data_IF_696062890578
#
_entry.id   IF_696062890578
#
_cell.length_a   1.000
_cell.length_b   1.000
_cell.length_c   1.000
_cell.angle_alpha   90.00
_cell.angle_beta   90.00
_cell.angle_gamma   90.00
#
_symmetry.space_group_name_H-M   'P 1'
#
loop_
_entity.id
_entity.type
_entity.pdbx_description
1 polymer ?
#
# COMPACT_ATOMS: atom_id res chain seq x y z
N UNK A 1 -38.01 41.65 47.35
CA UNK A 1 -38.59 40.21 46.80
C UNK A 1 -38.47 40.54 45.21
N UNK A 2 -37.55 38.94 45.10
CA UNK A 2 -36.55 38.43 43.90
C UNK A 2 -37.32 38.38 42.50
N UNK A 3 -36.74 38.94 41.17
CA UNK A 3 -36.78 37.91 40.21
C UNK A 3 -35.40 38.20 38.98
N UNK A 4 -34.60 37.72 39.41
CA UNK A 4 -33.69 36.40 38.83
C UNK A 4 -33.17 37.13 37.02
N UNK A 5 -32.14 37.72 37.24
CA UNK A 5 -31.33 37.84 35.55
C UNK A 5 -31.06 36.20 35.18
N UNK A 6 -31.94 35.74 34.35
CA UNK A 6 -31.30 34.57 33.84
C UNK A 6 -30.13 34.89 32.51
N UNK A 7 -29.73 34.36 32.63
CA UNK A 7 -27.67 34.48 31.98
C UNK A 7 -28.01 33.53 30.91
N UNK A 8 -28.20 33.80 29.91
CA UNK A 8 -28.24 32.41 28.95
C UNK A 8 -27.46 32.60 28.25
N UNK A 9 -26.20 31.13 28.62
CA UNK A 9 -25.59 30.38 28.40
C UNK A 9 -25.51 30.00 26.95
N UNK A 10 -25.48 30.43 25.80
CA UNK A 10 -24.95 29.98 24.73
C UNK A 10 -23.53 28.85 24.61
N UNK A 11 -24.09 27.32 24.13
CA UNK A 11 -23.00 26.35 24.57
C UNK A 11 -22.88 26.48 22.93
N UNK A 12 -21.40 27.13 22.58
CA UNK A 12 -20.99 27.21 20.91
C UNK A 12 -20.86 25.77 20.81
N UNK A 13 -21.62 24.73 19.84
CA UNK A 13 -21.29 23.52 19.88
C UNK A 13 -20.30 23.50 18.53
N UNK A 14 -18.88 22.85 18.48
CA UNK A 14 -18.15 22.98 17.87
C UNK A 14 -18.34 21.62 17.15
N UNK A 15 -18.71 22.07 15.80
CA UNK A 15 -18.85 20.85 15.45
C UNK A 15 -17.48 20.53 14.81
N UNK A 16 -16.97 19.61 14.88
CA UNK A 16 -15.84 18.63 14.45
C UNK A 16 -16.09 18.21 13.14
N UNK A 17 -16.03 18.99 11.73
CA UNK A 17 -15.61 18.92 10.80
C UNK A 17 -14.61 17.83 10.39
N UNK A 18 -15.35 16.73 10.37
CA UNK A 18 -14.53 15.67 9.88
C UNK A 18 -14.21 15.78 8.68
N UNK A 19 -12.68 16.50 8.24
CA UNK A 19 -12.19 16.29 7.64
C UNK A 19 -12.09 15.23 6.42
N UNK A 20 -12.30 14.44 5.30
CA UNK A 20 -12.32 13.80 4.60
C UNK A 20 -10.72 13.33 4.59
N UNK A 21 -10.66 11.79 5.37
CA UNK A 21 -9.15 11.33 5.12
C UNK A 21 -8.91 10.67 3.41
N UNK A 22 -8.01 11.29 3.27
CA UNK A 22 -6.91 12.12 2.14
C UNK A 22 -6.80 10.53 0.90
N UNK A 23 -7.91 10.17 0.39
CA UNK A 23 -7.91 8.58 -0.34
C UNK A 23 -6.78 8.79 -1.61
N UNK A 24 -5.63 7.87 -1.77
CA UNK A 24 -4.84 7.57 -2.55
C UNK A 24 -5.27 6.22 -3.94
N UNK A 25 -4.54 6.49 -4.50
CA UNK A 25 -5.26 5.53 -5.68
C UNK A 25 -3.65 4.62 -6.27
N UNK A 26 -3.30 3.20 -6.10
CA UNK A 26 -2.39 2.68 -6.94
C UNK A 26 -3.08 1.81 -7.72
N UNK A 27 -2.55 1.46 -9.10
CA UNK A 27 -2.71 0.20 -9.98
C UNK A 27 -1.03 -0.76 -10.10
N UNK A 28 -1.58 -1.60 -9.21
CA UNK A 28 -0.81 -2.67 -8.75
C UNK A 28 -0.77 -4.01 -10.08
N UNK A 29 0.05 -4.27 -11.31
CA UNK A 29 0.18 -5.34 -12.00
C UNK A 29 0.21 -6.69 -11.01
N UNK A 30 -0.02 -8.00 -12.16
CA UNK A 30 0.04 -9.31 -11.48
C UNK A 30 1.67 -9.56 -11.36
N UNK A 31 1.83 -9.57 -10.61
CA UNK A 31 3.59 -10.26 -9.96
C UNK A 31 3.51 -11.79 -10.28
N UNK A 32 2.92 -12.61 -10.44
CA UNK A 32 2.68 -14.24 -10.34
C UNK A 32 0.93 -14.44 -11.03
N UNK A 33 0.97 -15.05 -11.90
CA UNK A 33 -0.34 -16.16 -12.49
C UNK A 33 0.01 -17.34 -13.21
N UNK A 34 -1.09 -18.46 -13.39
CA UNK A 34 -0.73 -19.57 -13.25
C UNK A 34 -2.30 -20.51 -13.64
N UNK A 35 -2.06 -21.48 -14.30
CA UNK A 35 -3.04 -22.36 -14.45
C UNK A 35 -2.90 -23.83 -14.05
N UNK A 36 -3.66 -24.57 -12.87
CA UNK A 36 -4.19 -25.64 -12.82
C UNK A 36 -5.10 -26.44 -13.48
N UNK A 37 -5.07 -27.30 -13.95
CA UNK A 37 -5.24 -28.39 -15.13
C UNK A 37 -5.94 -29.68 -14.26
N UNK A 38 -7.21 -30.32 -13.74
CA UNK A 38 -7.38 -31.10 -12.88
C UNK A 38 -7.40 -32.84 -14.03
N UNK A 39 -7.14 -32.79 -15.24
CA UNK A 39 -7.10 -33.96 -15.75
C UNK A 39 -5.70 -34.40 -15.27
N UNK A 40 -4.32 -33.70 -15.20
CA UNK A 40 -3.08 -34.16 -15.39
C UNK A 40 -2.56 -33.44 -14.16
N UNK A 41 -2.03 -33.82 -12.90
CA UNK A 41 -1.30 -33.17 -11.92
C UNK A 41 0.33 -32.99 -12.24
N UNK A 42 0.68 -33.13 -14.06
CA UNK A 42 1.54 -32.58 -14.14
C UNK A 42 1.57 -32.02 -15.39
N UNK A 43 0.09 -31.05 -15.36
CA UNK A 43 0.05 -30.01 -16.45
C UNK A 43 0.39 -28.88 -15.61
N UNK A 44 0.66 -27.55 -16.14
CA UNK A 44 0.85 -26.18 -15.88
C UNK A 44 0.53 -25.35 -16.86
N UNK A 45 1.00 -23.90 -16.85
CA UNK A 45 0.78 -22.71 -17.45
C UNK A 45 1.19 -21.78 -16.30
N UNK A 46 2.80 -21.49 -16.49
CA UNK A 46 3.28 -20.50 -15.41
C UNK A 46 3.93 -19.39 -16.13
N UNK A 47 3.81 -18.93 -17.91
CA UNK A 47 4.74 -18.59 -18.74
C UNK A 47 3.79 -18.85 -19.90
N UNK A 48 2.66 -18.57 -20.28
CA UNK A 48 2.09 -18.67 -21.10
C UNK A 48 1.42 -17.11 -21.18
N UNK A 49 0.70 -16.90 -22.50
CA UNK A 49 -0.14 -15.61 -22.59
C UNK A 49 -1.61 -15.54 -21.58
N UNK A 50 -1.71 -16.52 -21.70
CA UNK A 50 -3.55 -16.63 -21.33
C UNK A 50 -3.06 -17.40 -19.88
N UNK A 51 -4.12 -17.52 -18.92
CA UNK A 51 -4.99 -17.89 -17.55
C UNK A 51 -6.00 -18.39 -17.99
N UNK A 52 -7.01 -19.40 -17.80
CA UNK A 52 -8.26 -20.41 -17.67
C UNK A 52 -8.66 -20.81 -16.42
N UNK A 53 -9.92 -20.48 -16.28
CA UNK A 53 -10.79 -20.79 -15.48
C UNK A 53 -12.86 -21.76 -15.69
N UNK A 54 -12.62 -22.32 -14.93
CA UNK A 54 -13.95 -22.69 -15.24
C UNK A 54 -13.92 -24.61 -15.45
N UNK A 55 -15.00 -25.32 -16.65
CA UNK A 55 -14.78 -26.38 -16.78
C UNK A 55 -14.76 -26.27 -18.65
N UNK A 56 -13.59 -27.52 -19.07
CA UNK A 56 -13.95 -27.64 -20.56
C UNK A 56 -15.15 -28.43 -21.06
N UNK A 57 -15.18 -28.47 -22.41
CA UNK A 57 -15.81 -29.17 -23.22
C UNK A 57 -15.87 -30.40 -22.51
N UNK A 58 -14.83 -30.92 -22.26
CA UNK A 58 -14.38 -32.63 -21.91
C UNK A 58 -14.67 -32.59 -20.47
N UNK A 59 -15.11 -31.61 -19.71
CA UNK A 59 -15.21 -32.30 -17.92
C UNK A 59 -14.44 -32.10 -17.22
N UNK A 60 -13.35 -31.51 -18.23
CA UNK A 60 -12.07 -30.73 -16.94
C UNK A 60 -11.82 -29.23 -16.61
N UNK A 61 -11.40 -29.56 -15.29
CA UNK A 61 -11.39 -28.72 -14.81
C UNK A 61 -10.51 -27.47 -14.80
N UNK A 62 -10.20 -25.80 -14.98
CA UNK A 62 -9.50 -25.04 -14.20
C UNK A 62 -9.23 -23.94 -13.63
N UNK A 63 -8.53 -23.78 -13.27
CA UNK A 63 -8.30 -22.62 -12.06
C UNK A 63 -7.20 -22.05 -12.11
N UNK A 64 -7.57 -20.60 -12.18
CA UNK A 64 -5.97 -19.63 -12.23
C UNK A 64 -5.63 -19.19 -10.83
N UNK A 65 -4.25 -19.49 -10.99
CA UNK A 65 -4.21 -18.39 -9.34
C UNK A 65 -3.46 -16.80 -9.93
N UNK A 66 -3.56 -16.07 -9.22
CA UNK A 66 -3.22 -14.71 -9.12
C UNK A 66 -2.57 -13.99 -8.20
N UNK A 67 -1.47 -13.01 -8.02
CA UNK A 67 -0.82 -12.57 -7.16
C UNK A 67 -0.37 -11.03 -7.20
N UNK A 68 -0.27 -10.13 -6.30
CA UNK A 68 -0.09 -8.77 -6.39
C UNK A 68 1.17 -8.58 -5.02
N UNK A 69 1.69 -7.65 -5.47
CA UNK A 69 2.63 -7.18 -4.73
C UNK A 69 2.32 -6.09 -3.61
N UNK A 70 1.07 -6.42 -2.89
CA UNK A 70 0.75 -5.25 -2.36
C UNK A 70 1.64 -4.16 -1.66
N UNK A 71 2.46 -4.88 -0.57
CA UNK A 71 3.51 -4.65 0.78
C UNK A 71 4.45 -3.23 0.22
N UNK A 72 4.86 -3.60 -1.41
CA UNK A 72 6.34 -3.21 -2.28
C UNK A 72 5.25 -1.65 -2.65
N UNK A 73 3.73 -1.66 -2.94
CA UNK A 73 2.98 -1.03 -3.47
C UNK A 73 2.27 -0.04 -3.10
N UNK A 74 1.80 -0.27 -1.49
CA UNK A 74 1.18 0.74 -0.86
C UNK A 74 1.86 0.66 0.31
N UNK A 75 2.65 2.35 1.15
CA UNK A 75 2.75 2.72 1.88
C UNK A 75 2.45 1.96 2.84
N UNK A 76 3.24 1.21 4.13
CA UNK A 76 2.96 0.71 5.34
C UNK A 76 2.55 1.19 6.30
N UNK A 77 0.88 0.55 6.96
CA UNK A 77 -0.05 1.12 8.13
C UNK A 77 -1.11 2.37 7.21
N UNK A 78 -1.10 2.22 6.11
CA UNK A 78 -2.24 2.58 5.20
C UNK A 78 -3.53 2.19 5.42
N UNK A 79 -4.67 2.75 5.58
CA UNK A 79 -5.89 1.90 5.59
C UNK A 79 -6.62 1.55 3.81
N UNK A 80 -7.03 0.34 3.74
CA UNK A 80 -7.21 0.26 2.52
C UNK A 80 -8.89 1.03 2.73
N UNK A 81 -9.40 0.98 1.83
CA UNK A 81 -10.84 1.92 1.34
C UNK A 81 -11.42 1.00 0.25
N UNK A 82 -10.62 0.25 -0.57
CA UNK A 82 -11.36 -0.04 -2.16
C UNK A 82 -10.38 -1.36 -2.41
N UNK A 83 -10.54 -2.16 -3.38
CA UNK A 83 -9.74 -3.21 -4.06
C UNK A 83 -10.57 -3.51 -5.12
N UNK A 84 -10.48 -3.46 -6.65
CA UNK A 84 -11.55 -4.05 -7.34
C UNK A 84 -9.85 -4.23 -8.62
N UNK A 85 -10.18 -5.69 -8.53
CA UNK A 85 -9.07 -6.83 -9.85
C UNK A 85 -10.10 -6.67 -11.31
N UNK A 86 -9.26 -5.96 -12.01
CA UNK A 86 -9.52 -5.90 -14.27
C UNK A 86 -9.14 -6.61 -14.45
N UNK A 87 -9.76 -7.87 -15.24
CA UNK A 87 -8.88 -9.16 -16.20
C UNK A 87 -9.88 -8.54 -17.52
N UNK A 88 -9.09 -8.99 -18.23
CA UNK A 88 -9.35 -8.92 -19.93
C UNK A 88 -9.87 -10.69 -20.30
N UNK A 89 -11.03 -10.57 -20.04
CA UNK A 89 -11.54 -11.94 -20.86
C UNK A 89 -11.43 -11.65 -22.31
N UNK A 90 -10.65 -12.90 -23.07
CA UNK A 90 -10.37 -12.81 -24.13
C UNK A 90 -10.82 -14.04 -25.16
N UNK A 91 -11.55 -14.94 -24.81
CA UNK A 91 -12.42 -15.77 -24.99
C UNK A 91 -13.16 -17.02 -24.28
N UNK A 92 -13.96 -17.27 -24.77
CA UNK A 92 -14.90 -18.17 -24.08
C UNK A 92 -15.97 -18.91 -24.96
N UNK A 93 -16.53 -20.19 -25.23
CA UNK A 93 -17.87 -20.30 -25.50
C UNK A 93 -18.95 -21.03 -24.80
N UNK A 94 -18.77 -20.17 -23.60
CA UNK A 94 -20.35 -19.93 -22.57
C UNK A 94 -20.72 -18.86 -22.62
N UNK A 95 -21.66 -18.71 -22.03
CA UNK A 95 -22.59 -17.27 -21.90
C UNK A 95 -22.10 -16.68 -20.50
N UNK A 96 -22.55 -15.95 -19.96
CA UNK A 96 -22.45 -15.48 -18.70
C UNK A 96 -22.55 -16.50 -17.56
N UNK A 97 -21.53 -16.48 -16.77
CA UNK A 97 -21.07 -17.78 -15.73
C UNK A 97 -20.08 -16.72 -14.39
N UNK A 98 -20.25 -16.75 -13.22
CA UNK A 98 -20.16 -16.83 -11.98
C UNK A 98 -18.88 -16.98 -12.35
N UNK A 99 -17.75 -16.14 -11.69
CA UNK A 99 -15.97 -16.66 -11.67
C UNK A 99 -16.30 -15.60 -10.11
N UNK A 100 -15.51 -16.29 -9.22
CA UNK A 100 -15.05 -15.79 -7.95
C UNK A 100 -13.88 -16.24 -7.87
N UNK A 101 -13.47 -15.13 -6.54
CA UNK A 101 -12.08 -14.45 -6.19
C UNK A 101 -12.20 -15.75 -4.78
N UNK A 102 -11.59 -16.43 -4.51
CA UNK A 102 -10.99 -16.68 -3.51
C UNK A 102 -9.38 -17.02 -2.36
N UNK A 103 -9.32 -16.51 -1.49
CA UNK A 103 -7.93 -15.85 -1.01
C UNK A 103 -7.54 -17.33 -0.59
N UNK A 104 -6.11 -17.23 -1.27
CA UNK A 104 -5.30 -18.73 -1.44
C UNK A 104 -4.71 -18.67 0.08
N UNK A 105 -4.47 -19.85 0.87
CA UNK A 105 -3.92 -20.15 1.78
C UNK A 105 -2.58 -20.98 2.33
N UNK A 106 -1.78 -20.69 0.98
CA UNK A 106 -0.34 -21.44 1.01
C UNK A 106 0.22 -20.57 -0.79
N UNK A 107 1.43 -20.42 -0.14
CA UNK A 107 2.49 -20.00 -0.91
C UNK A 107 2.25 -21.48 -2.00
N UNK A 108 2.90 -20.74 -3.25
CA UNK A 108 2.71 -21.39 -4.58
C UNK A 108 3.92 -20.70 -5.18
N UNK A 109 3.76 -21.42 -6.28
CA UNK A 109 5.57 -21.42 -7.57
C UNK A 109 4.46 -21.19 -8.67
N UNK A 110 5.40 -20.35 -9.37
CA UNK A 110 5.29 -20.09 -11.22
C UNK A 110 5.89 -20.46 -11.50
N UNK A 111 6.73 -21.40 -12.61
CA UNK A 111 7.38 -21.83 -13.07
C UNK A 111 7.82 -21.69 -14.91
N UNK A 112 8.70 -22.06 -15.56
CA UNK A 112 8.40 -21.79 -16.80
C UNK A 112 7.82 -22.43 -17.61
N UNK A 113 6.92 -23.24 -17.47
CA UNK A 113 5.57 -24.01 -18.29
C UNK A 113 5.39 -22.86 -19.09
N UNK A 114 5.53 -22.74 -20.48
CA UNK A 114 4.46 -22.49 -21.48
C UNK A 114 4.29 -23.21 -22.73
N UNK A 115 2.76 -23.41 -22.50
CA UNK A 115 2.20 -24.25 -23.50
C UNK A 115 1.72 -23.45 -24.95
N UNK A 116 1.75 -24.34 -26.16
CA UNK A 116 1.77 -23.61 -27.44
C UNK A 116 0.45 -23.34 -27.81
N UNK A 117 0.03 -22.47 -28.97
CA UNK A 117 -1.13 -21.80 -29.26
C UNK A 117 -2.17 -21.69 -28.42
N UNK A 118 -3.52 -21.93 -28.18
CA UNK A 118 -4.86 -21.02 -27.35
C UNK A 118 -4.45 -21.64 -25.62
N UNK A 119 -3.15 -22.62 -25.46
CA UNK A 119 -2.80 -22.54 -24.16
C UNK A 119 -3.90 -23.16 -23.04
N UNK A 120 -5.40 -23.28 -23.72
CA UNK A 120 -5.86 -24.28 -22.80
C UNK A 120 -5.85 -25.30 -22.17
N UNK A 121 -5.15 -26.33 -22.65
CA UNK A 121 -4.63 -27.49 -22.57
C UNK A 121 -3.06 -27.83 -21.41
N UNK A 122 -2.62 -26.61 -21.19
CA UNK A 122 -1.59 -26.67 -20.48
C UNK A 122 0.09 -27.20 -20.96
N UNK A 123 1.06 -27.21 -20.50
CA UNK A 123 2.36 -27.88 -21.18
C UNK A 123 2.87 -28.83 -19.44
N UNK A 124 3.76 -29.79 -20.07
CA UNK A 124 4.50 -30.32 -18.98
C UNK A 124 5.15 -29.48 -17.97
N UNK A 125 4.81 -29.64 -16.88
CA UNK A 125 5.19 -29.30 -15.47
C UNK A 125 6.67 -28.80 -15.74
N UNK A 126 6.96 -27.58 -14.98
CA UNK A 126 8.28 -27.89 -14.77
C UNK A 126 8.77 -27.93 -13.67
N UNK A 127 10.04 -27.34 -12.49
CA UNK A 127 10.11 -27.52 -11.78
C UNK A 127 9.50 -25.90 -10.67
N UNK A 128 9.14 -25.99 -10.20
CA UNK A 128 8.70 -24.85 -9.33
C UNK A 128 7.05 -24.48 -9.81
N UNK A 129 6.44 -24.61 -10.83
CA UNK A 129 5.34 -24.87 -11.06
C UNK A 129 4.18 -25.19 -10.51
N UNK A 130 3.11 -24.47 -10.26
CA UNK A 130 1.56 -24.83 -9.38
C UNK A 130 1.23 -25.61 -10.68
N UNK A 131 0.92 -26.75 -10.11
CA UNK A 131 0.07 -27.80 -10.71
C UNK A 131 -1.52 -28.05 -10.17
N UNK A 132 -2.13 -29.11 -10.38
CA UNK A 132 -3.53 -29.20 -9.65
C UNK A 132 -2.99 -30.21 -8.30
N UNK A 133 -2.02 -30.79 -8.60
CA UNK A 133 -1.70 -31.48 -7.24
C UNK A 133 -0.66 -30.89 -6.55
N UNK A 134 -0.02 -30.05 -7.01
CA UNK A 134 1.18 -29.40 -6.47
C UNK A 134 1.61 -27.87 -6.70
N UNK A 135 1.61 -27.66 -5.09
CA UNK A 135 1.74 -26.15 -5.02
C UNK A 135 3.31 -25.76 -5.43
N UNK A 136 4.22 -26.29 -5.43
CA UNK A 136 5.59 -26.51 -5.95
C UNK A 136 5.70 -27.40 -6.73
N UNK A 137 5.99 -27.77 -7.88
CA UNK A 137 6.10 -28.94 -8.63
C UNK A 137 7.79 -29.34 -8.76
N UNK A 138 7.95 -30.66 -8.04
CA UNK A 138 7.15 -32.23 -8.37
C UNK A 138 6.91 -32.26 -6.54
N UNK A 139 7.90 -31.21 -5.63
CA UNK A 139 7.91 -31.41 -4.17
C UNK A 139 7.17 -31.40 -3.27
N UNK A 140 6.26 -30.04 -3.25
CA UNK A 140 5.34 -30.08 -2.53
C UNK A 140 3.55 -30.17 -2.95
N UNK A 141 3.38 -30.40 -2.24
CA UNK A 141 1.37 -31.06 -2.63
C UNK A 141 0.64 -29.93 -1.86
N UNK A 142 -0.53 -29.73 -2.75
CA UNK A 142 -1.61 -28.59 -1.68
C UNK A 142 -2.24 -29.81 -0.91
N UNK A 143 -2.76 -29.11 0.07
CA UNK A 143 -3.43 -30.22 1.36
C UNK A 143 -4.51 -30.67 0.16
N UNK A 144 -5.47 -30.06 -0.18
CA UNK A 144 -6.53 -30.29 -0.99
C UNK A 144 -6.00 -30.39 -2.67
N UNK A 145 -6.16 -30.96 -3.88
CA UNK A 145 -6.05 -31.07 -5.18
C UNK A 145 -6.70 -29.84 -5.19
N UNK A 146 -6.31 -28.91 -6.62
CA UNK A 146 -7.07 -27.89 -6.74
C UNK A 146 -6.67 -26.49 -6.26
N UNK A 147 -5.80 -26.75 -5.08
CA UNK A 147 -5.65 -25.83 -4.21
C UNK A 147 -5.71 -25.57 -3.07
N UNK A 148 -5.47 -25.10 -2.43
CA UNK A 148 -5.72 -24.72 -0.51
C UNK A 148 -6.07 -23.21 -0.58
N UNK A 149 -7.39 -23.04 -0.39
CA UNK A 149 -8.29 -21.81 -0.27
C UNK A 149 -9.52 -21.17 0.36
N UNK A 150 -9.67 -20.40 1.06
CA UNK A 150 -10.58 -19.58 2.03
C UNK A 150 -12.02 -20.03 0.92
N UNK A 151 -12.99 -21.46 1.43
CA UNK A 151 -14.15 -21.65 0.76
C UNK A 151 -15.48 -20.53 0.57
N UNK A 152 -15.07 -19.84 1.41
CA UNK A 152 -16.29 -17.98 1.36
C UNK A 152 -15.59 -17.05 -0.01
N UNK A 153 -15.76 -16.83 -0.85
CA UNK A 153 -15.27 -16.19 -2.03
C UNK A 153 -14.95 -14.28 -1.47
N UNK A 154 -13.93 -14.19 -1.82
CA UNK A 154 -13.93 -12.71 -1.83
C UNK A 154 -14.39 -11.88 -2.25
N UNK A 155 -14.82 -12.00 -3.63
CA UNK A 155 -15.40 -11.56 -4.66
C UNK A 155 -16.36 -12.20 -5.90
N UNK A 156 -17.27 -12.22 -6.09
CA UNK A 156 -17.96 -12.88 -7.15
C UNK A 156 -18.58 -12.15 -8.59
N UNK A 157 -18.00 -12.27 -9.92
CA UNK A 157 -18.82 -11.25 -10.62
C UNK A 157 -19.22 -12.07 -11.81
N UNK A 158 -19.99 -11.96 -12.48
CA UNK A 158 -20.47 -12.65 -13.65
C UNK A 158 -20.05 -12.72 -15.38
N UNK A 159 -18.98 -13.28 -15.65
CA UNK A 159 -18.31 -12.99 -16.49
C UNK A 159 -19.19 -13.67 -18.21
N UNK A 160 -19.37 -12.49 -18.81
CA UNK A 160 -19.94 -12.80 -19.94
C UNK A 160 -19.00 -12.54 -21.15
N UNK A 161 -19.52 -12.44 -22.47
CA UNK A 161 -18.55 -12.32 -23.80
C UNK A 161 -18.35 -10.68 -23.68
N UNK A 162 -16.85 -10.00 -23.82
CA UNK A 162 -16.35 -9.00 -23.86
C UNK A 162 -14.90 -8.38 -23.09
N UNK A 163 -14.30 -7.57 -23.28
CA UNK A 163 -13.26 -7.31 -22.27
C UNK A 163 -13.72 -6.37 -21.24
N UNK A 164 -12.59 -6.25 -20.12
CA UNK A 164 -12.97 -5.36 -18.94
C UNK A 164 -13.81 -6.01 -17.86
N UNK A 165 -13.72 -7.32 -17.05
CA UNK A 165 -14.33 -7.28 -16.43
C UNK A 165 -13.72 -7.35 -15.05
N UNK A 166 -14.19 -6.69 -13.98
CA UNK A 166 -14.03 -6.31 -12.42
C UNK A 166 -14.57 -6.90 -11.22
N UNK A 167 -13.84 -7.36 -10.66
CA UNK A 167 -14.09 -7.83 -9.69
C UNK A 167 -13.74 -6.89 -8.29
N UNK A 168 -15.35 -6.33 -7.65
CA UNK A 168 -14.91 -5.63 -6.42
C UNK A 168 -15.56 -5.85 -4.88
N UNK A 169 -15.23 -5.67 -3.85
CA UNK A 169 -16.08 -6.05 -2.69
C UNK A 169 -15.51 -5.92 -1.64
N UNK A 170 -15.85 -5.48 -0.41
CA UNK A 170 -15.31 -5.55 0.89
C UNK A 170 -14.43 -6.81 1.29
N UNK A 171 -14.76 -7.37 0.70
CA UNK A 171 -13.89 -8.91 0.86
C UNK A 171 -12.46 -8.92 1.01
N UNK A 172 -12.77 -8.20 -0.52
CA UNK A 172 -11.30 -7.95 -1.58
C UNK A 172 -10.15 -6.94 -0.81
N UNK A 173 -11.19 -6.12 -0.11
CA UNK A 173 -10.41 -4.79 0.38
C UNK A 173 -10.04 -5.40 1.62
N UNK A 174 -10.44 -6.31 2.69
CA UNK A 174 -10.36 -6.87 3.87
C UNK A 174 -8.84 -8.01 3.93
N UNK A 175 -9.12 -8.63 2.10
CA UNK A 175 -7.65 -9.10 1.40
C UNK A 175 -6.47 -8.52 1.90
N UNK A 176 -6.65 -7.45 0.71
CA UNK A 176 -5.50 -6.48 0.77
C UNK A 176 -5.25 -5.78 2.04
N UNK A 177 -6.01 -5.05 2.74
CA UNK A 177 -5.98 -4.84 4.16
C UNK A 177 -4.72 -5.98 5.08
N UNK A 178 -5.52 -7.58 5.31
CA UNK A 178 -4.50 -8.36 5.89
C UNK A 178 -2.91 -8.67 5.16
N UNK A 179 -3.01 -8.33 4.15
CA UNK A 179 -1.65 -8.61 3.30
C UNK A 179 -0.89 -7.38 3.82
N UNK A 180 -1.36 -6.22 3.40
CA UNK A 180 -0.42 -5.13 3.70
C UNK A 180 0.03 -5.34 5.11
N UNK A 181 -0.63 -5.70 6.01
CA UNK A 181 -0.43 -5.48 7.54
C UNK A 181 0.31 -6.67 8.01
N UNK A 182 0.48 -7.84 7.20
CA UNK A 182 0.96 -9.15 7.62
C UNK A 182 1.93 -9.92 6.02
N UNK A 183 2.77 -9.13 5.38
CA UNK A 183 2.98 -9.59 4.06
C UNK A 183 3.32 -11.03 3.57
N UNK A 184 4.02 -11.75 4.82
CA UNK A 184 4.25 -12.81 4.22
C UNK A 184 2.70 -13.71 4.31
N UNK A 185 1.66 -13.51 4.59
CA UNK A 185 0.53 -14.27 4.61
C UNK A 185 -0.35 -13.62 2.76
N UNK A 186 0.57 -13.10 1.78
CA UNK A 186 0.28 -12.75 0.89
C UNK A 186 0.55 -13.82 0.08
N UNK A 187 -0.72 -14.81 -0.69
CA UNK A 187 -0.55 -15.71 -1.56
C UNK A 187 -1.73 -15.51 -2.57
N UNK A 188 -2.02 -13.91 -2.80
CA UNK A 188 -3.19 -14.16 -3.90
C UNK A 188 -4.13 -14.66 -3.41
N UNK A 189 -4.48 -15.04 -5.23
CA UNK A 189 -6.33 -15.18 -4.99
C UNK A 189 -5.86 -16.43 -6.07
N UNK A 190 -6.71 -17.01 -6.15
CA UNK A 190 -7.88 -18.27 -7.09
C UNK A 190 -8.75 -17.87 -7.86
N UNK A 191 -8.67 -17.99 -9.01
CA UNK A 191 -9.74 -17.79 -9.43
C UNK A 191 -10.99 -18.77 -9.91
N UNK A 192 -11.72 -19.16 -9.40
CA UNK A 192 -12.54 -20.70 -10.03
C UNK A 192 -13.86 -19.67 -10.59
N UNK A 193 -14.19 -20.70 -11.89
CA UNK A 193 -15.64 -20.24 -12.10
C UNK A 193 -16.37 -21.27 -12.22
N UNK A 194 -17.49 -21.16 -13.06
CA UNK A 194 -18.73 -22.09 -12.51
C UNK A 194 -18.18 -23.72 -13.12
N UNK A 195 -17.98 -24.76 -11.55
CA UNK A 195 -17.28 -25.97 -11.80
C UNK A 195 -18.70 -26.82 -12.23
N UNK A 196 -19.95 -26.43 -11.96
CA UNK A 196 -21.10 -27.70 -11.65
C UNK A 196 -21.53 -27.91 -13.23
N UNK A 197 -21.51 -27.05 -14.18
CA UNK A 197 -21.73 -27.54 -15.56
C UNK A 197 -20.42 -27.80 -16.49
N UNK A 198 -20.68 -28.57 -17.41
CA UNK A 198 -19.26 -28.48 -18.46
C UNK A 198 -19.64 -27.38 -19.37
N UNK A 199 -18.43 -27.24 -20.28
CA UNK A 199 -18.31 -25.38 -21.12
C UNK A 199 -18.60 -24.31 -20.29
N UNK A 200 -18.08 -23.96 -19.61
CA UNK A 200 -18.29 -22.76 -18.45
C UNK A 200 -16.33 -22.24 -18.52
N UNK A 201 -15.31 -22.96 -19.52
CA UNK A 201 -14.36 -21.87 -19.42
C UNK A 201 -14.36 -20.56 -20.01
N UNK A 202 -13.69 -19.62 -19.25
CA UNK A 202 -13.21 -18.70 -19.81
C UNK A 202 -11.58 -18.39 -19.51
N UNK A 203 -11.01 -17.77 -20.48
CA UNK A 203 -9.72 -17.32 -20.50
C UNK A 203 -9.38 -15.57 -20.61
N UNK A 204 -8.55 -15.45 -19.92
CA UNK A 204 -7.87 -14.14 -19.33
C UNK A 204 -6.37 -14.09 -20.42
N UNK A 205 -6.35 -13.19 -19.98
CA UNK A 205 -4.91 -12.79 -20.24
C UNK A 205 -4.30 -12.83 -19.59
N UNK A 206 -2.97 -13.00 -19.45
CA UNK A 206 -1.64 -12.91 -18.08
C UNK A 206 -0.97 -12.14 -18.53
N UNK A 207 0.00 -12.09 -17.03
CA UNK A 207 1.00 -11.15 -16.61
C UNK A 207 2.08 -11.10 -17.57
N UNK A 208 2.18 -12.16 -18.73
CA UNK A 208 3.05 -12.01 -19.74
C UNK A 208 2.58 -11.88 -21.03
N UNK A 209 0.85 -11.86 -21.36
CA UNK A 209 0.63 -11.18 -22.59
C UNK A 209 1.14 -10.33 -23.17
N UNK A 210 1.25 -10.55 -24.32
CA UNK A 210 1.92 -9.36 -25.30
C UNK A 210 1.27 -8.24 -25.56
N UNK A 211 -0.19 -7.65 -25.22
CA UNK A 211 -0.27 -6.36 -25.15
C UNK A 211 -0.90 -6.12 -23.52
N UNK A 212 0.23 -5.07 -23.03
CA UNK A 212 0.19 -4.66 -22.01
C UNK A 212 -1.20 -4.18 -21.51
N UNK A 213 -1.90 -3.59 -21.93
CA UNK A 213 -3.19 -2.96 -21.50
C UNK A 213 -4.16 -4.23 -21.62
N UNK A 214 -4.26 -5.20 -22.01
CA UNK A 214 -4.76 -5.93 -21.54
C UNK A 214 -4.56 -7.29 -20.31
N UNK A 215 -3.48 -7.02 -19.38
CA UNK A 215 -2.37 -7.53 -18.58
C UNK A 215 -3.19 -7.08 -17.38
N UNK A 216 -3.35 -8.30 -16.06
CA UNK A 216 -4.69 -8.30 -15.10
C UNK A 216 -3.86 -7.39 -14.25
N UNK A 217 -4.77 -6.11 -13.69
CA UNK A 217 -4.24 -4.85 -12.33
C UNK A 217 -5.34 -5.23 -11.48
N UNK A 218 -4.52 -4.73 -10.14
CA UNK A 218 -5.29 -4.43 -8.98
C UNK A 218 -4.98 -2.87 -8.59
N UNK A 219 -6.17 -2.44 -8.46
CA UNK A 219 -6.82 -0.72 -8.19
C UNK A 219 -6.89 -1.20 -6.87
N UNK A 220 -6.40 -0.16 -6.23
CA UNK A 220 -6.35 -0.11 -4.74
C UNK A 220 -6.57 1.62 -4.38
N UNK A 221 -7.86 1.66 -3.93
CA UNK A 221 -7.91 2.95 -2.66
C UNK A 221 -7.19 2.79 -1.66
N UNK A 222 -6.80 3.71 -0.84
CA UNK A 222 -6.55 4.00 0.61
C UNK A 222 -5.87 5.20 1.16
N UNK A 223 -6.16 4.98 2.38
CA UNK A 223 -5.46 6.49 2.95
C UNK A 223 -4.12 6.18 3.82
N UNK A 224 -3.07 6.75 3.29
CA UNK A 224 -1.75 6.74 3.84
C UNK A 224 -2.31 6.70 5.73
N UNK A 225 -0.80 6.03 5.94
CA UNK A 225 -0.52 6.79 7.29
C UNK A 225 -0.66 7.62 7.70
N UNK A 226 -1.22 8.03 8.66
CA UNK A 226 -1.52 9.77 9.31
C UNK A 226 -0.43 9.68 9.79
N UNK A 227 0.84 9.06 10.32
CA UNK A 227 1.83 9.21 10.90
C UNK A 227 3.34 9.62 11.26
N UNK A 228 3.76 11.06 11.65
CA UNK A 228 4.44 11.48 11.27
C UNK A 228 5.28 10.28 12.69
N UNK A 229 6.46 9.99 12.23
CA UNK A 229 7.32 9.21 12.98
C UNK A 229 9.11 9.61 13.54
N UNK A 230 8.97 9.86 14.85
CA UNK A 230 10.50 10.50 15.15
C UNK A 230 11.22 9.42 14.76
N UNK A 231 12.64 9.88 14.34
CA UNK A 231 13.39 9.07 14.56
C UNK A 231 15.01 9.74 14.55
N UNK A 232 15.90 9.21 14.76
CA UNK A 232 17.48 9.55 15.29
C UNK A 232 17.17 10.19 16.51
N UNK A 233 18.10 9.96 17.23
CA UNK A 233 18.34 10.45 18.93
C UNK A 233 18.55 12.13 19.13
N UNK A 234 18.03 12.52 19.79
CA UNK A 234 18.75 14.25 19.90
C UNK A 234 19.01 14.05 21.27
N UNK A 235 20.15 14.77 20.83
CA UNK A 235 21.12 15.13 22.08
C UNK A 235 20.40 16.50 23.02
N UNK A 236 20.67 16.17 24.53
CA UNK A 236 20.46 17.04 25.13
C UNK A 236 20.74 18.61 24.92
N UNK A 237 20.19 19.84 25.31
CA UNK A 237 20.41 21.09 24.70
C UNK A 237 21.17 21.47 25.72
N UNK A 238 21.24 22.85 26.31
CA UNK A 238 21.74 23.59 27.54
C UNK A 238 20.31 23.54 28.37
N UNK A 239 19.46 23.28 28.45
CA UNK A 239 18.52 23.39 29.11
C UNK A 239 18.24 21.92 29.93
N UNK A 240 19.26 20.96 29.70
CA UNK A 240 19.31 19.26 29.85
C UNK A 240 18.19 18.34 28.99
N UNK A 241 17.21 18.98 28.26
CA UNK A 241 16.53 18.25 27.51
C UNK A 241 16.43 17.91 26.07
N UNK A 242 16.68 17.34 25.32
CA UNK A 242 17.29 17.13 23.96
C UNK A 242 15.71 17.59 23.25
N UNK A 243 16.24 18.73 21.75
CA UNK A 243 14.76 19.24 21.29
C UNK A 243 14.33 18.11 20.36
N UNK A 244 12.79 18.22 20.54
CA UNK A 244 11.78 17.66 19.94
C UNK A 244 11.02 18.33 18.82
N UNK A 245 10.96 17.73 17.61
CA UNK A 245 10.25 17.98 16.88
C UNK A 245 9.31 16.69 16.50
N UNK A 246 8.05 17.67 15.82
CA UNK A 246 6.60 17.54 15.96
C UNK A 246 5.48 17.68 14.90
N UNK A 247 4.88 16.69 14.39
CA UNK A 247 3.71 18.00 13.47
C UNK A 247 2.38 18.34 14.15
N UNK A 248 2.16 19.05 13.94
CA UNK A 248 0.83 19.60 14.95
C UNK A 248 -0.53 19.44 13.47
N UNK A 249 -0.38 18.99 12.78
CA UNK A 249 -1.23 18.87 11.79
C UNK A 249 -1.26 17.03 11.17
N UNK A 250 -2.28 16.75 10.74
CA UNK A 250 -1.79 15.56 9.65
C UNK A 250 -1.29 15.74 8.22
N UNK A 251 0.11 14.86 8.26
CA UNK A 251 0.63 15.50 6.93
C UNK A 251 -0.03 15.08 5.69
N UNK A 252 -1.17 15.75 5.26
CA UNK A 252 -1.97 16.02 3.89
C UNK A 252 -2.12 17.10 2.92
N UNK A 253 -1.85 16.87 1.57
CA UNK A 253 -2.00 17.86 0.82
C UNK A 253 -3.05 18.44 0.61
N UNK A 254 -4.27 18.05 1.22
CA UNK A 254 -5.31 18.87 1.11
C UNK A 254 -5.45 19.52 2.16
N UNK A 255 -4.51 19.37 3.11
CA UNK A 255 -4.35 20.97 4.20
C UNK A 255 -3.64 22.31 3.41
N UNK A 256 -2.91 22.00 2.51
CA UNK A 256 -2.35 22.87 2.01
C UNK A 256 -0.79 23.34 2.76
N UNK A 257 -0.77 22.92 3.77
CA UNK A 257 0.77 22.63 4.76
C UNK A 257 0.86 21.86 5.17
N UNK A 258 1.83 21.69 6.17
CA UNK A 258 2.36 20.79 7.12
C UNK A 258 2.79 21.80 8.07
N UNK A 259 1.88 21.87 9.33
CA UNK A 259 2.68 22.93 10.85
C UNK A 259 3.61 21.95 11.44
N UNK A 260 5.11 22.46 11.64
CA UNK A 260 5.82 21.54 12.42
C UNK A 260 6.27 22.85 13.52
N UNK A 261 5.89 22.06 14.84
CA UNK A 261 7.15 22.62 16.44
C UNK A 261 7.88 21.22 16.86
N UNK A 262 9.11 22.64 16.65
CA UNK A 262 10.67 22.35 17.78
C UNK A 262 9.99 22.97 18.67
N UNK A 263 10.60 21.48 19.90
CA UNK A 263 9.99 21.85 21.41
C UNK A 263 10.96 21.51 22.03
N UNK A 264 11.10 21.75 23.70
CA UNK A 264 12.26 21.34 24.68
C UNK A 264 13.40 22.50 24.25
N UNK A 265 13.40 23.75 23.19
CA UNK A 265 14.97 24.25 22.98
C UNK A 265 14.98 25.06 24.08
N UNK A 266 15.88 25.84 24.37
CA UNK A 266 16.55 26.95 25.05
C UNK A 266 15.85 28.22 24.05
N UNK A 267 14.86 28.79 25.84
CA UNK A 267 14.19 30.56 25.69
C UNK A 267 14.62 31.29 24.99
N UNK A 268 13.82 31.55 23.54
CA UNK A 268 14.13 32.89 22.84
C UNK A 268 15.08 32.15 21.79
N UNK A 269 15.32 30.95 21.24
CA UNK A 269 16.48 30.81 20.23
C UNK A 269 16.11 30.85 18.73
N UNK A 270 17.15 30.89 18.13
CA UNK A 270 16.72 30.88 16.43
C UNK A 270 17.03 30.04 16.21
N UNK A 271 15.99 29.48 15.37
CA UNK A 271 15.73 27.88 14.70
C UNK A 271 15.71 28.01 13.82
N UNK A 272 16.35 27.02 12.39
CA UNK A 272 16.39 26.44 11.21
C UNK A 272 15.68 25.01 10.93
N UNK A 273 14.33 25.48 9.94
CA UNK A 273 13.48 24.29 9.96
C UNK A 273 14.00 23.70 8.20
N UNK A 274 14.57 22.28 8.00
CA UNK A 274 14.96 21.93 6.61
C UNK A 274 14.38 20.02 6.61
N UNK A 275 14.28 19.97 5.53
CA UNK A 275 13.56 18.40 5.48
C UNK A 275 14.70 17.95 4.05
N UNK A 276 14.65 16.55 3.57
CA UNK A 276 15.07 16.02 2.80
C UNK A 276 14.47 14.37 2.14
N UNK A 277 14.95 14.02 1.08
CA UNK A 277 14.74 12.73 1.21
C UNK A 277 15.15 11.35 1.60
N UNK A 278 16.09 11.51 2.06
CA UNK A 278 16.67 10.13 2.98
C UNK A 278 16.40 10.90 4.64
N UNK A 279 16.77 9.43 5.06
CA UNK A 279 17.64 9.72 6.39
C UNK A 279 18.75 9.41 7.07
N UNK A 280 19.56 10.16 7.94
CA UNK A 280 20.58 9.66 8.30
C UNK A 280 21.29 10.30 9.98
N UNK A 281 21.88 9.92 10.33
CA UNK A 281 22.36 9.91 11.79
C UNK A 281 23.83 10.08 11.36
N UNK A 282 24.12 11.41 11.63
CA UNK A 282 25.61 11.38 11.21
C UNK A 282 25.72 12.69 12.16
N UNK A 283 26.82 12.66 13.14
CA UNK A 283 27.14 13.82 14.27
C UNK A 283 27.32 15.32 13.71
N UNK A 284 26.48 16.15 13.73
CA UNK A 284 26.78 17.43 13.43
C UNK A 284 26.83 18.75 14.99
N UNK A 285 27.51 19.41 15.29
CA UNK A 285 27.31 20.18 16.05
C UNK A 285 27.34 19.93 17.47
N UNK A 286 26.52 19.95 18.35
CA UNK A 286 26.43 19.05 19.65
C UNK A 286 25.39 18.35 19.50
N UNK A 287 24.92 17.74 18.67
CA UNK A 287 23.88 16.50 18.40
C UNK A 287 24.29 16.25 16.64
N UNK A 288 22.78 15.63 16.04
CA UNK A 288 22.82 14.28 15.40
C UNK A 288 22.19 15.67 13.73
N UNK A 289 23.00 15.27 12.94
CA UNK A 289 21.98 15.67 11.54
C UNK A 289 21.25 14.15 11.31
N UNK A 290 19.83 14.08 11.17
CA UNK A 290 19.25 13.17 10.90
C UNK A 290 18.42 13.41 9.09
N UNK A 291 18.96 14.47 8.31
CA UNK A 291 18.12 14.30 7.11
C UNK A 291 19.36 14.35 6.31
N UNK A 292 18.99 13.69 4.91
CA UNK A 292 20.01 13.81 4.33
C UNK A 292 19.05 13.67 2.58
N UNK A 293 20.22 13.23 1.71
CA UNK A 293 19.94 13.31 -0.11
C UNK A 293 19.74 14.67 -0.35
N UNK A 294 18.79 14.83 -1.10
CA UNK A 294 18.11 16.28 -1.83
C UNK A 294 17.53 17.60 -0.56
N UNK A 295 18.33 18.38 -0.13
CA UNK A 295 17.76 19.37 0.77
C UNK A 295 17.55 20.44 0.48
N UNK A 296 16.26 20.82 1.43
CA UNK A 296 15.55 22.10 1.15
C UNK A 296 15.64 22.55 2.52
N UNK A 297 15.36 24.15 2.65
CA UNK A 297 14.67 25.10 3.70
C UNK A 297 13.74 25.32 3.79
N UNK A 298 13.08 25.11 4.88
CA UNK A 298 11.88 25.88 5.43
C UNK A 298 12.16 27.24 5.91
N UNK A 299 13.09 27.14 6.48
CA UNK A 299 13.04 28.94 6.51
C UNK A 299 13.61 28.87 8.54
N UNK A 300 13.65 29.94 9.17
CA UNK A 300 13.55 30.17 10.38
C UNK A 300 12.45 30.75 11.26
N UNK A 301 12.34 30.64 12.68
CA UNK A 301 11.93 30.47 13.83
C UNK A 301 12.25 31.16 14.76
N UNK A 302 12.33 32.18 15.85
CA UNK A 302 12.29 31.91 17.07
C UNK A 302 11.64 31.08 18.06
N UNK A 303 12.13 30.57 18.90
CA UNK A 303 11.57 30.05 19.67
C UNK A 303 11.14 31.07 20.95
N UNK A 304 9.94 30.59 21.43
CA UNK A 304 8.97 31.54 22.23
C UNK A 304 9.83 31.07 23.89
N UNK A 305 8.96 32.03 24.82
CA UNK A 305 10.08 31.70 26.22
C UNK A 305 9.62 30.19 26.69
N UNK A 306 8.86 29.48 26.35
CA UNK A 306 8.78 28.70 26.81
C UNK A 306 9.34 26.93 26.13
N UNK A 307 10.36 27.57 25.04
CA UNK A 307 11.25 26.73 24.35
C UNK A 307 10.58 26.17 22.98
N UNK A 308 9.57 27.07 22.64
CA UNK A 308 8.76 26.19 21.01
C UNK A 308 9.23 27.41 20.16
N UNK A 309 9.43 26.33 18.96
CA UNK A 309 9.29 27.39 17.51
C UNK A 309 8.58 26.55 16.49
N UNK A 310 7.50 27.47 15.58
CA UNK A 310 6.81 26.43 14.77
C UNK A 310 7.16 26.97 13.52
N UNK A 311 6.88 26.12 12.58
CA UNK A 311 7.30 26.54 11.23
C UNK A 311 5.92 26.08 10.53
N UNK A 312 5.29 26.72 9.26
CA UNK A 312 4.63 25.91 8.14
C UNK A 312 5.29 25.86 7.01
N UNK A 313 4.93 24.53 6.82
CA UNK A 313 5.62 23.88 5.19
C UNK A 313 4.05 24.64 3.96
N UNK A 314 4.51 25.63 3.85
CA UNK A 314 3.39 25.83 2.99
C UNK A 314 3.70 25.40 1.74
N UNK A 315 2.59 23.85 1.33
CA UNK A 315 3.21 23.38 -0.26
C UNK A 315 3.29 24.42 -1.28
N UNK A 316 2.50 24.55 -1.68
CA UNK A 316 2.49 26.07 -2.67
C UNK A 316 3.82 26.97 -2.76
N UNK A 317 4.40 27.13 -2.15
CA UNK A 317 5.64 27.81 -2.08
C UNK A 317 6.57 27.13 -2.08
N UNK A 318 6.80 25.48 -1.79
CA UNK A 318 8.15 24.44 -1.47
C UNK A 318 8.79 25.08 -3.21
N UNK A 319 9.93 24.69 -2.96
CA UNK A 319 10.82 24.68 -4.16
C UNK A 319 10.25 23.58 -5.81
N UNK A 320 9.59 22.61 -5.13
CA UNK A 320 8.60 21.37 -5.88
C UNK A 320 7.24 21.23 -5.36
N UNK A 321 7.05 20.84 -6.62
CA UNK A 321 6.25 19.56 -7.03
C UNK A 321 6.04 17.92 -6.75
N UNK A 322 7.28 17.77 -5.69
CA UNK A 322 7.75 16.90 -5.47
C UNK A 322 7.04 15.99 -4.18
N UNK A 323 6.66 16.86 -3.17
CA UNK A 323 5.93 16.34 -2.01
C UNK A 323 4.19 16.25 -2.91
N UNK A 324 4.54 14.46 -3.36
CA UNK A 324 3.48 13.85 -3.91
C UNK A 324 2.80 13.03 -3.33
N UNK A 325 1.45 12.88 -3.44
CA UNK A 325 0.77 11.71 -2.14
C UNK A 325 1.10 10.52 -1.98
N UNK A 326 1.74 9.57 -0.98
CA UNK A 326 2.43 8.86 -0.61
C UNK A 326 4.14 8.74 -0.51
N UNK A 327 4.43 10.17 -1.13
CA UNK A 327 5.79 10.64 -0.93
C UNK A 327 6.28 10.17 0.67
N UNK A 328 7.32 9.77 0.89
CA UNK A 328 8.05 10.49 2.87
C UNK A 328 8.78 11.26 2.59
N UNK A 329 9.11 12.24 3.49
CA UNK A 329 9.91 13.34 3.61
C UNK A 329 10.10 13.55 4.88
N UNK A 330 11.99 13.62 4.97
CA UNK A 330 12.87 13.52 6.59
C UNK A 330 12.68 15.25 6.92
N UNK A 331 11.75 15.59 8.13
CA UNK A 331 12.32 16.72 8.56
C UNK A 331 13.02 16.68 9.90
N UNK A 332 13.75 17.92 9.84
CA UNK A 332 14.42 18.75 11.22
C UNK A 332 14.65 20.21 11.30
N UNK A 333 14.65 20.47 12.72
CA UNK A 333 15.01 21.63 13.04
C UNK A 333 16.51 21.45 13.79
N UNK A 334 17.34 22.61 13.69
CA UNK A 334 18.56 23.10 14.15
C UNK A 334 18.61 24.62 15.03
N UNK A 335 18.87 24.80 16.23
CA UNK A 335 18.82 25.59 16.86
C UNK A 335 19.90 26.25 17.35
N UNK A 336 20.16 27.52 17.22
CA UNK A 336 21.10 27.98 18.66
C UNK A 336 21.31 27.64 20.47
N UNK A 337 22.49 27.08 20.66
CA UNK A 337 22.64 26.74 22.04
C UNK A 337 23.89 26.73 22.22
N UNK A 338 24.21 28.33 22.50
CA UNK A 338 25.70 28.68 23.12
C UNK A 338 25.65 28.36 24.47
N UNK A 339 25.02 28.52 25.13
CA UNK A 339 24.79 28.29 26.57
C UNK A 339 25.60 26.80 27.25
N UNK A 340 25.35 25.72 26.31
CA UNK A 340 26.23 24.56 25.82
C UNK A 340 27.05 24.20 25.78
N UNK A 341 28.38 25.42 25.49
CA UNK A 341 29.26 25.25 24.83
C UNK A 341 29.64 24.37 23.84
N UNK A 342 30.76 24.09 22.81
CA UNK A 342 31.33 23.36 21.69
C UNK A 342 30.76 23.87 20.66
N UNK A 343 30.09 23.61 19.84
CA UNK A 343 29.65 24.12 18.35
C UNK A 343 28.61 25.09 18.84
N UNK A 344 27.84 25.17 20.06
CA UNK A 344 27.38 26.79 20.08
C UNK A 344 25.61 26.32 18.84
N UNK A 345 25.59 25.43 18.84
CA UNK A 345 23.95 24.73 18.16
C UNK A 345 23.62 23.74 18.06
N UNK A 346 22.59 23.14 18.36
CA UNK A 346 21.96 21.37 18.27
C UNK A 346 21.25 21.26 17.50
N UNK A 347 20.45 20.32 17.72
CA UNK A 347 19.66 19.75 16.09
C UNK A 347 18.59 19.11 17.27
N UNK A 348 17.24 19.05 16.65
CA UNK A 348 16.11 17.84 17.10
C UNK A 348 16.31 16.70 16.35
N UNK A 349 15.65 15.72 16.95
CA UNK A 349 15.31 13.99 16.09
C UNK A 349 14.66 14.57 15.09
N UNK A 350 14.76 13.63 14.16
CA UNK A 350 14.01 13.66 12.79
C UNK A 350 12.70 13.38 12.89
N UNK A 351 12.08 14.17 11.83
CA UNK A 351 10.38 13.23 11.84
C UNK A 351 10.24 13.10 10.42
N UNK A 352 9.65 12.10 10.46
CA UNK A 352 9.49 11.22 9.17
C UNK A 352 8.06 11.36 8.63
N UNK A 353 7.78 11.82 7.41
CA UNK A 353 6.37 12.12 7.52
C UNK A 353 5.96 11.40 5.72
N UNK A 354 4.96 10.58 5.68
CA UNK A 354 4.40 10.46 4.83
C UNK A 354 2.81 11.03 4.56
N UNK A 355 3.13 11.79 3.19
CA UNK A 355 1.97 12.80 2.73
C UNK A 355 0.71 12.15 2.48
N UNK A 356 -0.50 12.36 3.12
CA UNK A 356 -1.98 11.84 2.01
C UNK A 356 -2.15 13.02 0.97
N UNK A 357 -2.74 12.69 1.00
CA UNK A 357 -3.53 13.68 -0.28
C UNK A 357 -4.58 15.18 0.28
#
# INVERSE_FOLDING_TARGET
MNRELRTLAAAALLALLAVPAAAGTVAIPANKDSTLHSENGTLANGAGDYFFTGVTALGAKRRALILFDVANSIPAGSTIVSAALVLNMSQTAASAVDVKLHRVLASWGEGASNPTGQEGAGAAAQPGDATWTARFFPGTPWTTPGGDYVATPSAVHSVDQGPGDTWNSLGMANDVQGWLNAPSSNFGWIVIGDETQIITAKRFDSRTNPTPANRPVLIVDFTPPLVPANYCTATANSTGFPGQLSALNAPSLANGMLQLAASQLPPNTNCSFFFGTERTETPLGNGNLCVAGSMYRLGTSTASPGGVATRNALYGLLPVSVITPGSTWCFQAQYRNVAAGGAGFNQTNGLAVTFGF
#
